data_IF_819280031252
#
_entry.id   IF_819280031252
#
_cell.length_a   1.000
_cell.length_b   1.000
_cell.length_c   1.000
_cell.angle_alpha   90.00
_cell.angle_beta   90.00
_cell.angle_gamma   90.00
#
_symmetry.space_group_name_H-M   'P 1'
#
loop_
_entity.id
_entity.type
_entity.pdbx_description
1 polymer ?
#
# COMPACT_ATOMS: atom_id res chain seq x y z
N UNK A 1 -12.36 44.25 26.81
CA UNK A 1 -12.47 43.24 26.15
C UNK A 1 -11.77 42.54 24.59
N UNK A 2 -11.74 41.53 24.62
CA UNK A 2 -10.57 40.80 23.91
C UNK A 2 -9.89 41.34 22.80
N UNK A 3 -8.36 41.28 22.58
CA UNK A 3 -7.83 41.47 21.23
C UNK A 3 -7.76 40.06 20.46
N UNK A 4 -8.10 39.96 19.60
CA UNK A 4 -8.50 39.00 18.49
C UNK A 4 -7.30 38.79 17.67
N UNK A 5 -6.46 38.14 18.67
CA UNK A 5 -5.14 37.11 18.12
C UNK A 5 -4.83 36.84 17.14
N UNK A 6 -5.58 36.82 16.18
CA UNK A 6 -5.76 36.21 15.32
C UNK A 6 -4.53 36.06 13.76
N UNK A 7 -3.57 35.79 14.43
CA UNK A 7 -2.14 36.35 14.03
C UNK A 7 -2.11 34.97 13.31
N UNK A 8 -2.75 34.88 11.97
CA UNK A 8 -1.82 34.42 10.92
C UNK A 8 -0.69 33.53 10.93
N UNK A 9 -0.21 33.28 11.82
CA UNK A 9 1.63 33.02 11.47
C UNK A 9 1.91 32.92 10.21
N UNK A 10 2.72 33.61 9.28
CA UNK A 10 3.13 33.64 8.04
C UNK A 10 3.11 32.10 7.89
N UNK A 11 2.67 31.46 6.90
CA UNK A 11 3.18 30.45 6.22
C UNK A 11 4.09 30.63 5.53
N UNK A 12 5.62 30.05 6.00
CA UNK A 12 6.80 30.54 5.29
C UNK A 12 6.58 30.28 4.13
N UNK A 13 7.10 30.74 3.09
CA UNK A 13 6.96 30.58 1.54
C UNK A 13 7.63 29.48 0.94
N UNK A 14 8.15 28.89 1.64
CA UNK A 14 9.26 27.53 1.84
C UNK A 14 8.15 26.43 2.28
N UNK A 15 7.27 26.18 2.88
CA UNK A 15 6.35 25.10 3.58
C UNK A 15 5.80 24.30 1.91
N UNK A 16 6.27 23.43 1.55
CA UNK A 16 5.93 22.65 0.23
C UNK A 16 5.11 21.39 0.73
N UNK A 17 5.48 20.87 2.08
CA UNK A 17 4.36 20.02 2.78
C UNK A 17 4.15 20.16 3.73
N UNK A 18 2.55 20.12 4.21
CA UNK A 18 2.42 20.06 5.85
C UNK A 18 2.53 18.52 6.52
N UNK A 19 3.66 18.81 7.65
CA UNK A 19 3.54 17.02 8.35
C UNK A 19 2.63 16.96 8.67
N UNK A 20 1.44 17.13 9.45
CA UNK A 20 0.40 16.46 9.38
C UNK A 20 -0.51 15.71 8.35
N UNK A 21 -0.39 16.45 7.32
CA UNK A 21 -1.08 16.05 6.27
C UNK A 21 0.16 14.44 5.73
N UNK A 22 1.08 15.11 5.53
CA UNK A 22 1.89 13.56 4.70
C UNK A 22 2.30 12.42 5.41
N UNK A 23 2.03 12.68 7.20
CA UNK A 23 1.84 11.42 8.15
C UNK A 23 0.18 10.29 8.39
N UNK A 24 -0.26 11.77 7.97
CA UNK A 24 -1.40 11.46 7.61
C UNK A 24 -2.21 10.23 6.48
N UNK A 25 -1.50 10.75 5.54
CA UNK A 25 -1.59 9.90 3.98
C UNK A 25 -0.34 8.96 3.97
N UNK A 26 0.71 9.05 4.65
CA UNK A 26 1.51 7.91 4.82
C UNK A 26 0.88 6.59 5.50
N UNK A 27 -0.11 7.39 6.75
CA UNK A 27 -0.39 6.17 7.81
C UNK A 27 -1.51 5.58 6.72
N UNK A 28 -2.56 6.40 6.18
CA UNK A 28 -3.67 5.46 4.73
C UNK A 28 -2.76 4.66 3.77
N UNK A 29 -1.74 5.13 3.65
CA UNK A 29 -1.18 4.36 2.92
C UNK A 29 -0.59 2.99 3.09
N UNK A 30 -0.17 2.64 4.30
CA UNK A 30 0.26 1.57 5.08
C UNK A 30 -1.15 0.58 5.55
N UNK A 31 -2.10 1.62 6.12
CA UNK A 31 -3.62 0.87 6.21
C UNK A 31 -4.38 0.27 5.41
N UNK A 32 -4.09 1.11 3.54
CA UNK A 32 -4.59 0.91 2.79
C UNK A 32 -4.05 -0.53 2.06
N UNK A 33 -2.53 -0.57 2.30
CA UNK A 33 -1.75 -1.72 1.96
C UNK A 33 -2.36 -3.42 2.27
N UNK A 34 -2.61 -2.82 3.38
CA UNK A 34 -3.17 -3.91 4.22
C UNK A 34 -4.26 -4.43 3.93
N UNK A 35 -5.28 -3.91 3.61
CA UNK A 35 -7.19 -3.96 3.11
C UNK A 35 -6.58 -4.58 1.74
N UNK A 36 -5.44 -4.20 0.64
CA UNK A 36 -5.50 -4.66 -0.80
C UNK A 36 -4.76 -6.23 -0.49
N UNK A 37 -4.03 -6.35 0.68
CA UNK A 37 -3.32 -7.65 1.03
C UNK A 37 -4.63 -8.83 1.42
N UNK A 38 -5.39 -7.92 2.48
CA UNK A 38 -6.48 -8.72 2.81
C UNK A 38 -7.70 -9.82 1.99
N UNK A 39 -7.85 -8.97 1.25
CA UNK A 39 -8.68 -8.86 -0.60
C UNK A 39 -8.00 -10.15 -0.97
N UNK A 40 -6.75 -9.91 -1.64
CA UNK A 40 -6.00 -10.61 -2.36
C UNK A 40 -5.75 -12.35 -2.12
N UNK A 41 -5.94 -11.74 -0.64
CA UNK A 41 -5.51 -13.62 0.10
C UNK A 41 -6.72 -14.29 0.35
N UNK A 42 -7.73 -13.14 0.50
CA UNK A 42 -9.18 -13.63 0.71
C UNK A 42 -9.66 -14.22 -1.20
N UNK A 43 -9.26 -13.46 -2.20
CA UNK A 43 -9.71 -14.27 -3.66
C UNK A 43 -8.90 -15.48 -3.89
N UNK A 44 -7.58 -15.57 -3.33
CA UNK A 44 -6.41 -16.82 -3.51
C UNK A 44 -7.16 -17.93 -2.83
N UNK A 45 -8.21 -17.14 -1.31
CA UNK A 45 -8.28 -18.50 -0.76
C UNK A 45 -9.94 -19.39 -1.04
N UNK A 46 -10.55 -18.05 -1.87
CA UNK A 46 -11.99 -18.52 -2.87
C UNK A 46 -11.28 -19.33 -3.97
N UNK A 47 -10.15 -19.13 -4.98
CA UNK A 47 -9.74 -19.48 -6.10
C UNK A 47 -9.37 -21.08 -5.70
N UNK A 48 -8.47 -21.02 -4.66
CA UNK A 48 -8.20 -22.26 -4.45
C UNK A 48 -8.95 -23.24 -3.59
N UNK A 49 -10.52 -22.67 -3.21
CA UNK A 49 -11.03 -24.07 -2.79
C UNK A 49 -11.88 -24.01 -3.63
N UNK A 50 -12.57 -23.54 -4.78
CA UNK A 50 -12.90 -23.35 -5.69
C UNK A 50 -11.98 -24.89 -6.57
N UNK A 51 -11.03 -24.39 -7.04
CA UNK A 51 -10.19 -25.16 -7.61
C UNK A 51 -10.29 -27.11 -6.89
N UNK A 52 -10.04 -27.21 -5.46
CA UNK A 52 -9.83 -28.24 -5.20
C UNK A 52 -11.29 -28.94 -5.15
N UNK A 53 -12.33 -27.90 -4.72
CA UNK A 53 -13.65 -28.37 -5.05
C UNK A 53 -14.19 -28.97 -6.57
N UNK A 54 -13.59 -28.56 -7.07
CA UNK A 54 -13.54 -28.60 -8.59
C UNK A 54 -13.10 -30.48 -9.35
N UNK A 55 -11.94 -30.39 -8.43
CA UNK A 55 -11.61 -31.53 -8.49
C UNK A 55 -11.87 -32.91 -7.55
N UNK A 56 -12.17 -32.70 -6.51
CA UNK A 56 -13.09 -33.39 -5.75
C UNK A 56 -14.78 -34.09 -6.17
N UNK A 57 -15.40 -32.82 -7.18
CA UNK A 57 -16.00 -33.40 -8.02
C UNK A 57 -16.07 -34.08 -9.28
N UNK A 58 -14.53 -34.43 -9.97
CA UNK A 58 -13.90 -34.46 -10.85
C UNK A 58 -14.42 -33.71 -12.35
N UNK A 59 -14.75 -32.29 -11.79
CA UNK A 59 -15.12 -31.39 -13.10
C UNK A 59 -14.06 -31.12 -14.30
N UNK A 60 -12.82 -31.23 -13.61
CA UNK A 60 -11.25 -30.89 -13.74
C UNK A 60 -11.04 -32.50 -14.28
N UNK A 61 -9.95 -32.37 -15.74
CA UNK A 61 -9.69 -33.58 -16.00
C UNK A 61 -7.97 -33.27 -15.85
N UNK A 62 -6.71 -33.77 -15.66
CA UNK A 62 -5.16 -33.96 -16.02
C UNK A 62 -4.93 -34.42 -16.97
N UNK A 63 -4.55 -34.63 -17.71
CA UNK A 63 -3.60 -35.51 -18.56
C UNK A 63 -2.27 -35.33 -18.16
N UNK A 64 -1.39 -35.12 -17.14
CA UNK A 64 -0.20 -34.81 -16.73
C UNK A 64 0.03 -33.97 -15.88
N UNK A 65 0.91 -34.13 -14.72
CA UNK A 65 1.65 -32.89 -14.10
C UNK A 65 1.64 -31.95 -14.54
N UNK A 66 2.10 -31.41 -15.66
CA UNK A 66 2.55 -30.35 -16.28
C UNK A 66 1.25 -29.78 -16.15
N UNK A 67 0.38 -30.24 -16.84
CA UNK A 67 -1.65 -29.92 -17.13
C UNK A 67 -1.60 -28.94 -15.51
N UNK A 68 -1.44 -30.50 -14.23
CA UNK A 68 -2.14 -29.45 -13.22
C UNK A 68 -0.93 -28.57 -12.48
N UNK A 69 0.03 -28.75 -12.55
CA UNK A 69 1.13 -27.33 -12.18
C UNK A 69 0.74 -26.05 -12.84
N UNK A 70 0.09 -26.64 -14.17
CA UNK A 70 -0.36 -24.92 -15.32
C UNK A 70 -1.25 -24.88 -14.17
N UNK A 71 -2.07 -25.57 -14.16
CA UNK A 71 -3.57 -25.15 -13.95
C UNK A 71 -3.77 -24.24 -12.48
N UNK A 72 -2.89 -25.19 -11.38
CA UNK A 72 -2.20 -24.42 -10.10
C UNK A 72 -1.68 -22.96 -10.61
N UNK A 73 -0.87 -22.63 -10.91
CA UNK A 73 -0.40 -21.08 -11.59
C UNK A 73 -1.06 -20.36 -11.75
N UNK A 74 -2.45 -20.84 -12.40
CA UNK A 74 -3.06 -20.02 -13.21
C UNK A 74 -4.38 -19.59 -12.01
N UNK A 75 -4.04 -19.86 -10.56
CA UNK A 75 -5.09 -20.06 -9.67
C UNK A 75 -4.51 -19.05 -8.78
N UNK A 76 -2.81 -19.25 -8.88
CA UNK A 76 -2.03 -18.12 -7.76
C UNK A 76 -1.50 -16.60 -8.54
N UNK A 77 -1.08 -16.75 -9.96
CA UNK A 77 -0.68 -15.88 -10.42
C UNK A 77 -1.46 -14.75 -10.49
N UNK A 78 -2.71 -14.32 -10.74
CA UNK A 78 -3.80 -13.29 -10.16
C UNK A 78 -3.13 -13.03 -8.21
N UNK A 79 -2.98 -13.86 -7.50
CA UNK A 79 -2.37 -13.14 -6.07
C UNK A 79 -1.29 -12.71 -5.56
N UNK A 80 -0.46 -13.24 -6.95
CA UNK A 80 0.57 -12.30 -6.96
C UNK A 80 1.10 -10.32 -7.80
N UNK A 81 -0.08 -10.06 -7.91
CA UNK A 81 -0.53 -9.01 -8.32
C UNK A 81 -1.02 -8.26 -7.22
N UNK A 82 -1.20 -8.82 -6.18
CA UNK A 82 -1.74 -8.33 -5.08
C UNK A 82 -0.41 -8.03 -4.36
N UNK A 83 0.15 -8.99 -4.40
CA UNK A 83 1.55 -8.82 -3.44
C UNK A 83 1.94 -7.55 -3.91
N UNK A 84 2.69 -7.54 -5.36
CA UNK A 84 3.11 -6.30 -5.83
C UNK A 84 1.95 -4.62 -5.17
N UNK A 85 1.25 -4.75 -5.21
CA UNK A 85 0.17 -3.63 -4.70
C UNK A 85 0.67 -3.50 -3.37
N UNK A 86 0.36 -4.54 -2.81
CA UNK A 86 1.17 -4.27 -0.89
C UNK A 86 2.33 -3.50 -0.86
N UNK A 87 3.28 -4.01 -1.69
CA UNK A 87 4.84 -3.67 -1.55
C UNK A 87 4.75 -2.25 -2.21
N UNK A 88 4.13 -1.97 -3.30
CA UNK A 88 3.93 -0.44 -4.06
C UNK A 88 3.31 0.15 -2.89
N UNK A 89 2.45 0.13 -2.32
CA UNK A 89 2.19 0.74 -1.11
C UNK A 89 2.93 1.04 -0.07
N UNK A 90 3.17 0.28 0.24
CA UNK A 90 4.34 0.25 1.82
C UNK A 90 5.92 1.17 1.12
N UNK A 91 6.22 1.30 -0.25
CA UNK A 91 6.98 1.77 -0.76
C UNK A 91 6.84 3.17 -0.86
N UNK A 92 5.35 4.14 -1.01
CA UNK A 92 5.48 4.84 -1.64
C UNK A 92 5.10 5.85 0.14
N UNK A 93 4.09 4.83 0.63
CA UNK A 93 4.43 5.46 2.14
C UNK A 93 5.79 5.71 2.65
N UNK A 94 6.39 4.99 2.62
CA UNK A 94 8.08 5.28 2.86
C UNK A 94 8.91 6.15 2.29
N UNK A 95 8.84 6.43 0.77
CA UNK A 95 8.90 7.39 0.71
C UNK A 95 8.51 8.91 0.83
N UNK A 96 7.31 9.37 0.80
CA UNK A 96 6.50 10.69 1.75
C UNK A 96 7.49 10.52 2.73
N UNK A 97 7.60 9.55 3.72
CA UNK A 97 8.43 9.76 5.09
C UNK A 97 10.06 10.34 4.61
N UNK A 98 10.36 10.12 3.79
CA UNK A 98 11.88 10.16 3.36
C UNK A 98 11.84 11.50 3.10
N UNK A 99 10.98 11.80 1.97
CA UNK A 99 10.45 13.68 1.19
C UNK A 99 10.31 14.63 3.08
N UNK A 100 9.30 13.87 4.03
CA UNK A 100 9.44 14.96 4.84
C UNK A 100 10.49 15.25 5.83
N UNK A 101 11.34 13.60 5.59
CA UNK A 101 12.83 14.10 6.94
C UNK A 101 13.76 14.99 6.07
N UNK A 102 13.57 14.51 4.58
CA UNK A 102 14.72 15.90 3.95
C UNK A 102 14.71 16.99 3.78
N UNK A 103 13.10 17.29 4.04
CA UNK A 103 12.35 19.17 3.97
C UNK A 103 13.12 19.70 5.44
N UNK A 104 12.45 18.87 6.80
CA UNK A 104 12.21 19.07 7.90
C UNK A 104 14.64 18.90 8.07
N UNK A 105 14.81 18.62 7.49
CA UNK A 105 16.37 18.54 8.11
C UNK A 105 16.74 19.89 7.02
N UNK A 106 16.26 20.06 6.06
CA UNK A 106 16.68 21.40 4.74
C UNK A 106 16.26 23.02 5.49
N UNK A 107 15.01 23.31 6.41
CA UNK A 107 14.30 23.63 6.93
C UNK A 107 15.62 24.34 8.51
N UNK A 108 15.42 23.45 9.04
CA UNK A 108 16.86 23.16 9.85
C UNK A 108 18.06 23.92 9.83
N UNK A 109 18.77 23.58 8.35
CA UNK A 109 19.95 24.01 8.22
C UNK A 109 19.60 25.45 7.61
N UNK A 110 18.67 25.64 6.86
CA UNK A 110 18.62 27.19 6.95
C UNK A 110 18.06 27.97 7.92
N UNK A 111 17.69 27.64 9.14
CA UNK A 111 17.68 28.56 10.11
C UNK A 111 19.03 28.56 11.09
N UNK A 112 19.59 27.88 10.91
CA UNK A 112 21.29 27.76 11.85
C UNK A 112 22.00 28.44 10.99
N UNK A 113 21.55 29.32 9.72
CA UNK A 113 22.53 30.87 9.17
C UNK A 113 22.17 32.15 9.33
#
# INVERSE_FOLDING_TARGET
MPENNNQLKPRFAGTYFEPDVVLRLARFLKISSWVVAIVYIFQLTINLGTFVLQILRKLIFFNGPTEFLQQLSWQIQPSLAGLIFFVSLQAMAQVLLILMDIEDNTRRAARSK
#
